data_IF_063828224880
#
_entry.id   IF_063828224880
#
_cell.length_a   1.000
_cell.length_b   1.000
_cell.length_c   1.000
_cell.angle_alpha   90.00
_cell.angle_beta   90.00
_cell.angle_gamma   90.00
#
_symmetry.space_group_name_H-M   'P 1'
#
loop_
_entity.id
_entity.type
_entity.pdbx_description
1 polymer ?
#
# COMPACT_ATOMS: atom_id res chain seq x y z
N UNK A 1 16.02 -28.23 -2.13
CA UNK A 1 16.03 -28.52 -3.78
C UNK A 1 17.22 -29.45 -3.89
N UNK A 2 16.96 -30.24 -4.91
CA UNK A 2 17.74 -31.11 -5.33
C UNK A 2 18.25 -30.26 -6.86
N UNK A 3 19.31 -31.08 -7.39
CA UNK A 3 19.29 -30.12 -9.37
C UNK A 3 17.86 -30.01 -10.02
N UNK A 4 17.40 -31.55 -9.27
CA UNK A 4 15.93 -32.13 -10.42
C UNK A 4 14.87 -30.76 -10.48
N UNK A 5 14.49 -30.25 -8.79
CA UNK A 5 13.60 -29.43 -8.58
C UNK A 5 14.21 -28.21 -9.07
N UNK A 6 15.42 -27.59 -9.21
CA UNK A 6 15.63 -26.38 -10.24
C UNK A 6 15.51 -26.73 -11.54
N UNK A 7 15.81 -27.59 -12.23
CA UNK A 7 15.19 -27.82 -14.12
C UNK A 7 14.39 -27.84 -14.01
N UNK A 8 13.67 -28.86 -13.24
CA UNK A 8 11.63 -28.29 -13.01
C UNK A 8 11.09 -27.21 -13.03
N UNK A 9 11.55 -26.38 -11.94
CA UNK A 9 11.00 -25.42 -11.83
C UNK A 9 11.81 -23.83 -13.17
N UNK A 10 12.63 -24.39 -13.88
CA UNK A 10 13.63 -23.26 -14.31
C UNK A 10 12.77 -24.05 -16.13
N UNK A 11 11.96 -24.90 -16.01
CA UNK A 11 11.17 -25.47 -17.24
C UNK A 11 10.02 -24.91 -17.40
N UNK A 12 9.38 -25.32 -15.83
CA UNK A 12 8.08 -24.10 -15.93
C UNK A 12 8.27 -22.95 -15.55
N UNK A 13 9.09 -22.23 -15.67
CA UNK A 13 8.94 -20.67 -15.60
C UNK A 13 9.72 -20.36 -17.26
N UNK A 14 10.04 -20.92 -17.80
CA UNK A 14 10.21 -20.86 -19.37
C UNK A 14 9.12 -21.02 -20.22
N UNK A 15 8.12 -22.19 -20.02
CA UNK A 15 6.82 -22.46 -20.57
C UNK A 15 6.06 -21.11 -20.19
N UNK A 16 6.30 -21.08 -18.69
CA UNK A 16 4.98 -19.42 -18.56
C UNK A 16 5.84 -18.85 -18.95
N UNK A 17 6.52 -18.26 -20.04
CA UNK A 17 7.51 -17.19 -20.10
C UNK A 17 6.52 -17.13 -21.86
N UNK A 18 6.90 -18.18 -22.43
CA UNK A 18 6.68 -18.51 -23.72
C UNK A 18 5.08 -17.86 -23.89
N UNK A 19 4.19 -18.35 -22.45
CA UNK A 19 2.67 -18.15 -22.67
C UNK A 19 2.38 -16.75 -21.95
N UNK A 20 3.68 -16.10 -21.75
CA UNK A 20 3.94 -14.39 -21.22
C UNK A 20 4.03 -13.85 -22.77
N UNK A 21 4.00 -14.18 -23.57
CA UNK A 21 3.16 -12.93 -25.11
C UNK A 21 2.39 -12.71 -24.82
N UNK A 22 2.11 -11.66 -23.52
CA UNK A 22 0.64 -10.85 -23.18
C UNK A 22 1.11 -9.71 -23.89
N UNK A 23 -0.36 -9.16 -23.94
CA UNK A 23 -0.91 -7.99 -24.15
C UNK A 23 -0.15 -7.11 -23.43
N UNK A 24 1.17 -5.74 -23.61
CA UNK A 24 2.40 -5.08 -22.53
C UNK A 24 1.22 -4.21 -22.21
N UNK A 25 0.32 -4.30 -22.52
CA UNK A 25 -0.73 -3.03 -21.80
C UNK A 25 -1.79 -3.93 -20.46
N UNK A 26 -1.36 -5.15 -20.56
CA UNK A 26 -2.06 -5.80 -19.30
C UNK A 26 -1.37 -6.35 -18.21
N UNK A 27 -1.54 -5.72 -17.11
CA UNK A 27 -0.86 -5.39 -15.93
C UNK A 27 -0.87 -7.26 -15.26
N UNK A 28 0.34 -7.75 -14.62
CA UNK A 28 0.27 -8.75 -14.13
C UNK A 28 -0.45 -8.92 -12.99
N UNK A 29 -1.51 -10.48 -12.78
CA UNK A 29 -2.83 -10.56 -12.38
C UNK A 29 -2.05 -10.81 -10.96
N UNK A 30 -3.01 -10.61 -9.48
CA UNK A 30 -2.32 -10.76 -8.25
C UNK A 30 -2.05 -12.14 -7.96
N UNK A 31 -2.90 -13.35 -9.08
CA UNK A 31 -2.32 -14.77 -8.96
C UNK A 31 -1.05 -15.02 -9.54
N UNK A 32 -0.67 -14.49 -10.38
CA UNK A 32 0.75 -14.58 -10.99
C UNK A 32 1.85 -14.21 -9.91
N UNK A 33 1.82 -12.95 -9.60
CA UNK A 33 2.48 -12.13 -8.51
C UNK A 33 2.92 -13.06 -7.19
N UNK A 34 1.39 -13.79 -6.43
CA UNK A 34 1.15 -14.04 -5.84
C UNK A 34 2.79 -16.04 -5.99
N UNK A 35 2.27 -16.04 -7.12
CA UNK A 35 2.94 -17.51 -7.32
C UNK A 35 4.40 -17.13 -7.42
N UNK A 36 4.49 -16.25 -8.74
CA UNK A 36 6.20 -15.66 -8.42
C UNK A 36 6.77 -15.53 -6.93
N UNK A 37 6.23 -14.28 -6.55
CA UNK A 37 6.77 -14.28 -4.66
C UNK A 37 6.76 -15.61 -4.08
N UNK A 38 6.14 -16.38 -4.11
CA UNK A 38 6.02 -17.87 -3.43
C UNK A 38 7.06 -18.53 -3.70
N UNK A 39 7.30 -18.80 -5.29
CA UNK A 39 8.66 -19.32 -5.77
C UNK A 39 10.25 -18.84 -4.89
N UNK A 40 9.89 -17.65 -5.22
CA UNK A 40 11.20 -17.06 -4.85
C UNK A 40 11.27 -16.95 -3.06
N UNK A 41 10.77 -16.98 -2.72
CA UNK A 41 10.33 -16.88 -1.11
C UNK A 41 11.33 -18.27 -0.43
N UNK A 42 10.49 -19.15 -1.32
CA UNK A 42 10.96 -20.71 -0.88
C UNK A 42 12.01 -21.09 -1.39
N UNK A 43 12.53 -20.47 -2.70
CA UNK A 43 14.24 -20.87 -3.06
C UNK A 43 15.69 -20.18 -2.09
N UNK A 44 14.63 -19.15 -1.37
CA UNK A 44 15.71 -18.55 -0.42
C UNK A 44 15.19 -18.81 0.97
N UNK A 45 14.97 -19.80 1.23
CA UNK A 45 14.34 -20.44 2.28
C UNK A 45 13.44 -19.57 3.46
N UNK A 46 12.86 -18.58 2.39
CA UNK A 46 11.97 -17.47 3.54
C UNK A 46 10.89 -18.16 3.69
N UNK A 47 10.23 -18.34 4.46
CA UNK A 47 9.23 -19.24 4.85
C UNK A 47 7.64 -17.87 5.43
N UNK A 48 6.39 -17.59 5.08
CA UNK A 48 5.85 -16.86 5.39
C UNK A 48 4.41 -17.61 5.03
N UNK A 49 3.65 -17.24 6.04
CA UNK A 49 1.55 -17.37 5.94
C UNK A 49 1.13 -16.25 5.16
N UNK A 50 1.61 -15.09 5.23
CA UNK A 50 0.89 -13.83 4.73
C UNK A 50 2.37 -13.37 3.24
N UNK A 51 2.26 -14.33 2.63
CA UNK A 51 3.53 -13.69 1.03
C UNK A 51 3.11 -12.47 1.01
N UNK A 52 1.62 -12.03 0.30
CA UNK A 52 1.65 -10.89 0.07
C UNK A 52 2.07 -9.77 0.59
N UNK A 53 1.59 -10.02 2.23
CA UNK A 53 2.29 -9.16 3.18
C UNK A 53 3.36 -9.00 3.94
N UNK A 54 3.92 -10.05 3.65
CA UNK A 54 5.47 -10.25 4.31
C UNK A 54 6.65 -9.46 3.97
N UNK A 55 6.74 -8.75 2.41
CA UNK A 55 7.53 -7.49 2.26
C UNK A 55 6.90 -6.41 3.46
N UNK A 56 6.10 -5.89 3.65
CA UNK A 56 5.37 -4.77 4.41
C UNK A 56 5.63 -5.33 5.87
N UNK A 57 5.36 -6.37 6.35
CA UNK A 57 5.70 -7.00 7.79
C UNK A 57 7.05 -6.48 7.89
N UNK A 58 8.33 -7.10 6.82
CA UNK A 58 9.04 -6.97 7.39
C UNK A 58 10.15 -5.62 7.51
N UNK A 59 9.73 -4.78 6.15
CA UNK A 59 10.04 -3.40 5.88
C UNK A 59 9.53 -2.74 7.48
N UNK A 60 8.58 -2.64 7.92
CA UNK A 60 8.02 -2.24 9.56
C UNK A 60 8.91 -2.68 9.90
N UNK A 61 9.06 -4.03 10.62
CA UNK A 61 9.98 -4.28 11.78
C UNK A 61 11.19 -3.87 11.66
N UNK A 62 11.95 -3.52 10.28
CA UNK A 62 13.02 -3.22 10.24
C UNK A 62 13.04 -1.21 10.80
N UNK A 63 12.09 -0.83 9.89
CA UNK A 63 11.63 0.79 10.60
C UNK A 63 11.10 0.91 12.04
N UNK A 64 11.12 -0.04 12.84
CA UNK A 64 11.09 0.33 14.59
C UNK A 64 12.87 -0.09 14.90
N UNK A 65 13.46 -1.22 14.19
CA UNK A 65 14.47 -1.49 14.67
C UNK A 65 15.32 -0.03 14.50
N UNK A 66 15.69 0.50 13.08
CA UNK A 66 16.65 1.84 13.12
C UNK A 66 15.21 2.75 13.52
N UNK A 67 14.01 2.74 14.56
CA UNK A 67 14.37 4.07 15.36
C UNK A 67 13.46 5.14 15.02
N UNK A 68 12.82 4.61 13.85
CA UNK A 68 11.29 5.43 13.01
C UNK A 68 10.57 6.02 14.05
N UNK A 69 10.11 6.92 13.96
CA UNK A 69 8.96 7.43 14.04
C UNK A 69 7.72 6.44 14.08
N UNK A 70 6.97 6.09 14.79
CA UNK A 70 5.29 5.08 14.33
C UNK A 70 4.50 6.49 13.11
N UNK A 71 4.90 7.29 13.14
CA UNK A 71 4.16 8.42 11.98
C UNK A 71 4.85 7.71 10.86
N UNK A 72 6.20 8.49 10.79
CA UNK A 72 6.75 7.90 9.70
C UNK A 72 7.01 6.69 9.10
N UNK A 73 6.82 5.45 9.73
CA UNK A 73 6.37 4.07 9.66
C UNK A 73 5.02 4.03 8.78
N UNK A 74 3.73 4.82 9.63
CA UNK A 74 2.57 4.77 9.28
C UNK A 74 2.58 5.80 7.57
N UNK A 75 3.19 6.44 7.60
CA UNK A 75 3.51 7.12 6.12
C UNK A 75 3.93 6.11 5.37
N UNK A 76 4.74 5.97 5.23
CA UNK A 76 5.89 4.80 4.51
C UNK A 76 4.53 3.58 4.26
N UNK A 77 3.98 2.97 5.19
CA UNK A 77 2.78 1.93 4.93
C UNK A 77 1.62 2.45 4.36
N UNK A 78 1.45 4.00 4.11
CA UNK A 78 0.33 4.10 4.02
C UNK A 78 -0.90 3.52 4.40
N UNK A 79 -0.31 3.43 6.07
CA UNK A 79 -1.72 2.65 6.55
C UNK A 79 -3.40 3.61 7.20
N UNK A 80 -3.14 4.46 7.89
CA UNK A 80 -4.34 5.46 8.00
C UNK A 80 -3.01 6.85 7.89
N UNK A 81 -3.58 7.53 6.59
CA UNK A 81 -3.67 9.04 6.63
C UNK A 81 -4.70 9.46 6.69
N UNK A 82 -5.04 10.26 7.58
CA UNK A 82 -6.61 11.26 7.54
C UNK A 82 -6.74 12.17 6.13
N UNK A 83 -8.08 12.24 6.00
CA UNK A 83 -7.64 13.30 4.92
C UNK A 83 -7.15 14.61 4.59
N UNK A 84 -6.78 15.12 5.58
CA UNK A 84 -5.55 16.09 5.75
C UNK A 84 -4.35 15.80 5.63
N UNK A 85 -4.41 14.91 6.34
CA UNK A 85 -2.64 14.17 5.84
C UNK A 85 -2.77 14.00 4.60
N UNK A 86 -3.31 13.21 3.56
CA UNK A 86 -3.94 12.94 2.33
C UNK A 86 -3.60 14.06 1.21
N UNK A 87 -4.30 15.09 1.63
CA UNK A 87 -3.95 16.20 1.00
C UNK A 87 -2.94 17.16 1.51
N UNK A 88 -1.91 17.60 2.59
CA UNK A 88 -1.05 18.26 2.70
C UNK A 88 0.27 17.71 3.51
N UNK A 89 0.20 16.40 3.69
CA UNK A 89 1.33 16.00 4.02
C UNK A 89 2.02 15.40 3.04
N UNK A 90 3.76 15.96 2.91
CA UNK A 90 4.51 15.64 1.78
C UNK A 90 4.38 13.91 1.48
N UNK A 91 4.12 14.03 0.17
CA UNK A 91 3.91 12.65 -0.45
C UNK A 91 4.61 11.34 -0.44
N UNK A 92 5.83 12.24 -0.15
CA UNK A 92 7.12 11.43 -0.22
C UNK A 92 7.54 11.20 1.15
N UNK A 93 7.57 10.02 1.76
CA UNK A 93 8.29 9.95 3.32
C UNK A 93 10.05 10.55 3.22
N UNK A 94 10.56 11.30 2.93
CA UNK A 94 11.69 11.30 2.08
C UNK A 94 12.65 10.69 3.55
N UNK A 95 12.56 11.17 4.56
CA UNK A 95 13.03 11.08 6.20
C UNK A 95 12.59 9.25 5.72
N UNK A 96 11.94 8.93 5.58
CA UNK A 96 11.89 7.46 6.00
C UNK A 96 12.46 6.05 5.05
N UNK A 97 12.17 6.87 3.72
CA UNK A 97 12.62 6.28 2.73
C UNK A 97 14.22 6.11 2.60
N UNK A 98 14.81 7.16 3.14
CA UNK A 98 16.93 7.37 3.56
C UNK A 98 16.67 6.25 4.29
N UNK A 99 16.31 6.14 5.90
CA UNK A 99 16.35 5.24 6.75
C UNK A 99 16.38 3.82 6.24
N UNK A 100 14.86 3.48 5.82
CA UNK A 100 14.85 2.08 5.11
C UNK A 100 15.97 1.69 4.25
N UNK A 101 16.81 2.49 3.07
CA UNK A 101 17.59 2.23 2.28
C UNK A 101 19.10 2.27 3.14
N UNK A 102 19.00 2.27 5.06
CA UNK A 102 20.34 2.11 5.57
C UNK A 102 21.05 3.24 5.65
N UNK A 103 20.55 4.32 5.20
CA UNK A 103 21.04 5.36 5.15
C UNK A 103 20.82 5.61 7.13
N UNK A 104 22.07 6.49 7.78
CA UNK A 104 22.60 6.50 9.46
C UNK A 104 21.59 7.79 9.60
N UNK A 105 20.87 8.63 8.51
CA UNK A 105 20.50 9.49 9.25
C UNK A 105 20.05 10.69 8.04
N UNK A 106 19.44 11.64 8.66
CA UNK A 106 19.27 12.67 7.31
C UNK A 106 20.42 14.09 7.02
N UNK A 107 20.97 13.96 7.80
CA UNK A 107 22.37 15.25 8.66
C UNK A 107 23.45 14.92 8.36
N UNK A 108 23.67 13.80 7.54
CA UNK A 108 24.92 13.74 6.73
C UNK A 108 25.18 13.31 5.60
N UNK A 109 26.39 13.90 4.63
CA UNK A 109 26.09 13.59 3.26
C UNK A 109 26.50 12.47 2.77
N UNK A 110 25.73 11.52 2.49
CA UNK A 110 26.09 9.90 1.73
C UNK A 110 26.69 10.20 0.44
N UNK A 111 28.24 10.07 0.28
CA UNK A 111 28.74 9.70 -0.94
C UNK A 111 28.70 8.24 -1.26
N UNK A 112 27.94 7.92 -2.59
CA UNK A 112 27.94 6.92 -3.28
C UNK A 112 29.28 6.69 -3.80
N UNK A 113 30.13 5.91 -3.45
CA UNK A 113 31.09 5.82 -4.97
C UNK A 113 31.04 5.45 -5.89
N UNK A 114 29.89 4.81 -6.39
CA UNK A 114 29.64 4.84 -7.99
C UNK A 114 29.21 6.18 -8.34
N UNK A 115 29.07 7.40 -7.88
CA UNK A 115 28.37 8.45 -8.19
C UNK A 115 29.41 9.40 -8.38
N UNK A 116 30.90 9.36 -7.79
CA UNK A 116 31.80 9.56 -8.27
C UNK A 116 32.73 9.41 -9.97
N UNK A 117 31.92 8.46 -10.12
CA UNK A 117 31.96 7.58 -11.67
C UNK A 117 30.54 8.48 -12.63
N UNK A 118 31.23 9.38 -13.13
CA UNK A 118 30.31 9.84 -14.08
C UNK A 118 30.35 9.40 -15.48
N UNK A 119 29.38 8.19 -16.12
CA UNK A 119 29.89 8.06 -17.84
C UNK A 119 29.68 8.90 -18.48
N UNK A 120 30.31 8.88 -19.91
CA UNK A 120 30.59 9.71 -20.56
C UNK A 120 29.20 9.70 -21.32
N UNK A 121 28.74 10.75 -21.93
CA UNK A 121 27.34 11.27 -22.48
C UNK A 121 27.02 10.89 -23.81
N UNK A 122 28.19 10.55 -24.41
CA UNK A 122 28.01 9.52 -25.53
C UNK A 122 27.30 7.91 -25.27
N UNK A 123 28.17 7.70 -24.14
CA UNK A 123 27.74 6.15 -23.76
C UNK A 123 26.32 6.47 -22.81
N UNK A 124 25.76 7.57 -22.06
CA UNK A 124 24.88 7.19 -21.70
C UNK A 124 23.90 7.27 -23.22
N UNK A 125 23.95 8.32 -24.46
CA UNK A 125 22.68 8.27 -25.05
C UNK A 125 22.52 7.12 -25.80
N UNK A 126 23.43 6.19 -25.70
CA UNK A 126 23.14 4.61 -25.91
C UNK A 126 21.70 3.88 -25.45
N UNK A 127 21.77 4.42 -24.10
CA UNK A 127 20.66 3.61 -23.65
C UNK A 127 19.23 4.47 -23.69
N UNK A 128 18.07 4.26 -23.86
CA UNK A 128 16.88 4.81 -24.58
C UNK A 128 17.38 6.21 -25.50
N UNK A 129 17.85 5.69 -26.73
CA UNK A 129 18.20 6.82 -27.77
C UNK A 129 17.12 7.47 -28.25
N UNK A 130 16.17 6.99 -27.91
CA UNK A 130 14.51 8.03 -28.53
C UNK A 130 14.30 9.17 -27.36
N UNK A 131 15.09 9.36 -26.26
CA UNK A 131 14.64 10.45 -24.78
C UNK A 131 14.91 11.75 -25.59
N UNK A 132 15.71 12.38 -26.52
CA UNK A 132 16.13 13.46 -27.16
C UNK A 132 14.98 13.96 -27.99
N UNK A 133 14.48 12.66 -28.99
CA UNK A 133 13.73 12.80 -29.76
C UNK A 133 12.15 12.78 -29.26
N UNK A 134 12.33 12.72 -27.73
CA UNK A 134 10.79 12.99 -27.77
C UNK A 134 9.59 13.88 -27.50
N UNK A 135 10.14 14.93 -28.07
CA UNK A 135 9.74 16.32 -27.88
C UNK A 135 9.71 17.04 -29.38
N UNK A 136 10.43 15.79 -30.30
CA UNK A 136 10.02 16.33 -31.85
C UNK A 136 8.28 16.51 -32.40
N UNK A 137 8.19 17.53 -33.01
CA UNK A 137 6.97 17.76 -33.21
C UNK A 137 6.47 19.33 -32.26
N UNK A 138 6.92 19.42 -31.02
CA UNK A 138 6.93 20.87 -30.31
C UNK A 138 7.43 21.76 -30.99
N UNK A 139 7.19 22.99 -30.29
CA UNK A 139 8.15 24.16 -30.90
C UNK A 139 9.72 24.27 -30.52
N UNK A 140 10.49 24.73 -31.87
CA UNK A 140 11.23 24.87 -31.11
C UNK A 140 12.10 25.14 -29.83
N UNK A 141 11.90 26.08 -29.41
CA UNK A 141 12.62 26.22 -28.07
C UNK A 141 11.74 25.23 -26.76
N UNK A 142 10.91 24.19 -27.40
CA UNK A 142 10.65 23.18 -26.07
C UNK A 142 11.37 22.27 -26.32
N UNK A 143 11.95 22.11 -28.20
CA UNK A 143 13.15 20.70 -28.22
C UNK A 143 14.54 21.40 -27.53
N UNK A 144 14.37 22.60 -27.70
CA UNK A 144 15.92 23.58 -27.39
C UNK A 144 16.18 23.24 -25.63
N UNK A 145 14.60 23.50 -25.21
CA UNK A 145 15.03 23.19 -23.21
C UNK A 145 14.56 21.36 -23.07
N UNK A 146 14.46 20.80 -23.83
CA UNK A 146 14.37 19.51 -23.53
C UNK A 146 15.98 19.21 -23.71
N UNK A 147 16.55 19.01 -24.60
CA UNK A 147 17.80 18.96 -24.96
C UNK A 147 18.62 19.42 -23.61
N UNK A 148 18.39 20.78 -23.22
CA UNK A 148 19.59 21.28 -22.44
C UNK A 148 19.12 20.53 -21.14
N UNK A 149 17.81 19.86 -20.63
CA UNK A 149 17.28 19.23 -19.59
C UNK A 149 18.31 17.90 -19.63
N UNK A 150 18.43 17.16 -20.84
CA UNK A 150 18.77 15.81 -21.03
C UNK A 150 19.98 16.27 -20.80
N UNK A 151 20.92 16.86 -21.37
CA UNK A 151 22.18 17.34 -21.37
C UNK A 151 23.01 17.44 -19.80
N UNK A 152 22.11 18.66 -18.94
CA UNK A 152 21.87 18.78 -17.45
C UNK A 152 22.29 17.34 -16.84
N UNK A 153 20.73 16.66 -16.46
CA UNK A 153 20.65 15.98 -16.12
C UNK A 153 22.00 14.63 -16.32
N UNK A 154 22.55 14.53 -17.34
CA UNK A 154 23.62 13.80 -17.65
C UNK A 154 25.04 14.02 -17.27
N UNK A 155 24.86 15.56 -17.06
CA UNK A 155 26.53 15.74 -16.35
C UNK A 155 26.13 16.31 -14.96
N UNK A 156 25.73 17.01 -14.42
CA UNK A 156 25.22 17.66 -13.44
C UNK A 156 24.29 16.94 -12.74
N UNK A 157 24.24 15.74 -11.74
CA UNK A 157 23.48 15.33 -10.44
C UNK A 157 24.00 15.84 -9.73
N UNK A 158 23.69 17.45 -9.06
CA UNK A 158 24.19 17.61 -7.64
C UNK A 158 22.60 17.31 -6.60
N UNK A 159 22.61 16.59 -5.90
CA UNK A 159 21.97 16.55 -5.08
C UNK A 159 21.12 17.46 -4.25
N UNK A 160 21.74 18.24 -3.67
CA UNK A 160 21.87 19.93 -2.94
C UNK A 160 21.31 20.92 -4.34
N UNK A 161 21.15 20.53 -5.38
CA UNK A 161 20.20 21.55 -6.13
C UNK A 161 18.77 21.24 -6.88
N UNK A 162 18.46 20.51 -5.67
CA UNK A 162 17.17 19.70 -6.15
C UNK A 162 16.51 20.68 -6.11
N UNK A 163 16.22 21.86 -7.08
CA UNK A 163 15.38 22.70 -6.92
C UNK A 163 13.73 23.02 -6.63
N UNK A 164 13.03 23.56 -5.31
CA UNK A 164 12.09 23.73 -4.83
C UNK A 164 11.01 23.10 -6.34
N UNK A 165 10.80 23.68 -7.12
CA UNK A 165 10.17 23.18 -8.29
C UNK A 165 10.29 21.48 -8.70
N UNK A 166 11.17 20.87 -8.31
CA UNK A 166 11.39 19.14 -8.52
C UNK A 166 10.80 18.47 -7.03
N UNK A 167 10.89 19.19 -6.24
CA UNK A 167 10.19 18.43 -4.84
C UNK A 167 8.83 18.86 -4.46
N UNK A 168 8.23 20.25 -4.71
CA UNK A 168 6.84 20.87 -4.53
C UNK A 168 6.48 21.21 -5.56
N UNK A 169 5.32 19.62 -6.57
CA UNK A 169 4.20 20.66 -7.35
C UNK A 169 3.31 20.16 -6.21
N UNK A 170 3.22 21.58 -5.64
CA UNK A 170 2.38 22.15 -5.84
C UNK A 170 1.37 21.86 -6.74
N UNK A 171 0.16 21.32 -6.72
CA UNK A 171 -1.04 21.64 -7.38
C UNK A 171 -1.71 22.87 -7.46
N UNK A 172 -0.92 24.37 -7.83
CA UNK A 172 -1.78 25.41 -7.94
C UNK A 172 -2.83 25.11 -8.43
N UNK A 173 -3.88 25.32 -7.79
CA UNK A 173 -5.47 25.54 -7.55
C UNK A 173 -6.10 26.89 -8.46
N UNK A 174 -5.20 26.67 -10.10
CA UNK A 174 -5.67 28.01 -10.55
C UNK A 174 -7.32 28.00 -11.42
N UNK A 175 -8.37 28.01 -10.85
CA UNK A 175 -9.61 28.69 -11.28
C UNK A 175 -9.47 29.78 -12.15
N UNK A 176 -10.43 29.35 -14.11
CA UNK A 176 -11.11 28.34 -14.57
C UNK A 176 -10.58 28.21 -15.96
N UNK A 177 -9.91 27.77 -16.32
CA UNK A 177 -9.94 27.70 -17.89
C UNK A 177 -9.35 26.46 -18.79
N UNK A 178 -10.64 25.65 -18.41
CA UNK A 178 -10.51 24.41 -18.75
C UNK A 178 -10.43 23.81 -19.44
N UNK A 179 -9.14 23.97 -20.27
CA UNK A 179 -8.55 23.36 -21.39
C UNK A 179 -7.32 23.91 -21.12
N UNK A 180 -6.62 24.55 -21.24
CA UNK A 180 -5.33 25.08 -21.07
C UNK A 180 -4.37 23.79 -20.57
N UNK A 181 -5.18 24.11 -18.92
CA UNK A 181 -4.64 22.85 -17.72
C UNK A 181 -4.60 21.77 -17.94
N UNK A 182 -4.99 21.05 -19.02
CA UNK A 182 -5.12 19.12 -19.30
C UNK A 182 -3.57 19.48 -20.14
N UNK A 183 -3.48 20.17 -20.77
CA UNK A 183 -1.86 19.64 -22.15
C UNK A 183 -1.11 20.39 -21.20
N UNK A 184 -0.85 21.14 -20.14
CA UNK A 184 -0.03 21.19 -19.39
C UNK A 184 0.75 20.58 -18.40
N UNK A 185 -0.29 20.22 -17.48
CA UNK A 185 0.12 18.87 -17.13
C UNK A 185 0.69 18.12 -17.25
N UNK A 186 -0.33 17.14 -18.67
CA UNK A 186 0.01 16.39 -19.30
C UNK A 186 1.52 16.19 -19.76
N UNK A 187 2.30 17.62 -20.41
CA UNK A 187 3.65 18.15 -20.94
C UNK A 187 4.35 17.72 -19.76
N UNK A 188 3.98 17.96 -18.45
CA UNK A 188 4.87 18.26 -17.19
C UNK A 188 4.92 16.54 -16.64
N UNK A 189 4.16 16.05 -16.24
CA UNK A 189 3.65 14.62 -16.51
C UNK A 189 4.72 13.76 -17.07
N UNK A 190 4.76 14.20 -19.07
CA UNK A 190 5.91 13.58 -19.41
C UNK A 190 6.89 14.13 -19.37
N UNK A 191 7.58 15.43 -19.03
CA UNK A 191 9.02 15.57 -18.88
C UNK A 191 9.15 15.27 -17.61
N UNK A 192 8.20 14.97 -16.32
CA UNK A 192 9.09 14.40 -15.26
C UNK A 192 9.51 13.07 -15.56
N UNK A 193 8.49 11.93 -16.14
CA UNK A 193 8.65 11.02 -16.43
C UNK A 193 9.88 10.13 -17.57
N UNK A 194 10.28 11.55 -18.63
CA UNK A 194 11.22 11.35 -19.39
C UNK A 194 12.69 11.94 -18.59
N UNK A 195 12.80 12.50 -17.52
CA UNK A 195 13.74 13.22 -16.76
C UNK A 195 14.04 11.95 -15.72
N UNK A 196 13.17 11.24 -15.32
CA UNK A 196 13.61 9.76 -14.62
C UNK A 196 14.02 9.20 -15.42
N UNK A 197 13.83 8.98 -16.66
CA UNK A 197 14.61 8.00 -18.01
C UNK A 197 15.64 8.17 -17.97
N UNK A 198 16.03 9.69 -18.43
CA UNK A 198 17.24 10.36 -18.34
C UNK A 198 18.14 9.87 -17.09
N UNK A 199 18.28 10.05 -15.99
CA UNK A 199 18.52 9.66 -14.47
C UNK A 199 18.77 8.26 -14.68
N UNK A 200 18.14 7.21 -15.02
CA UNK A 200 17.50 5.84 -14.94
C UNK A 200 19.24 5.41 -16.10
N UNK A 201 19.45 6.45 -17.09
CA UNK A 201 20.70 5.83 -18.21
C UNK A 201 21.95 5.59 -17.41
N UNK A 202 22.13 6.85 -16.10
CA UNK A 202 23.30 6.37 -15.03
C UNK A 202 23.48 4.91 -14.52
N UNK A 203 22.11 5.01 -13.67
CA UNK A 203 21.79 3.53 -12.67
C UNK A 203 22.18 2.89 -13.71
N UNK A 204 21.46 2.06 -14.90
CA UNK A 204 21.80 0.95 -15.67
C UNK A 204 23.13 0.79 -15.58
N UNK A 205 23.98 1.86 -16.23
CA UNK A 205 25.27 1.57 -16.98
C UNK A 205 26.10 1.49 -15.22
N UNK A 206 25.60 2.01 -14.31
CA UNK A 206 26.55 1.94 -13.03
C UNK A 206 26.18 0.54 -12.09
N UNK A 207 24.98 -0.28 -12.72
CA UNK A 207 25.00 -1.46 -12.07
C UNK A 207 25.41 -2.49 -12.87
N UNK A 208 25.21 -2.13 -14.17
CA UNK A 208 26.04 -3.38 -15.76
C UNK A 208 27.15 -3.21 -15.48
N UNK A 209 28.07 -2.59 -14.71
CA UNK A 209 29.42 -2.66 -14.36
C UNK A 209 29.21 -3.58 -12.93
N UNK A 210 29.00 -3.79 -12.39
CA UNK A 210 28.64 -4.80 -11.03
C UNK A 210 28.27 -5.99 -11.56
N UNK A 211 26.96 -6.29 -12.75
CA UNK A 211 26.42 -7.60 -13.10
C UNK A 211 27.56 -7.93 -13.85
N UNK A 212 28.26 -7.36 -14.20
CA UNK A 212 29.44 -7.87 -15.64
C UNK A 212 30.27 -8.46 -15.13
N UNK A 213 31.22 -8.13 -13.33
CA UNK A 213 31.99 -8.93 -12.76
C UNK A 213 31.30 -10.23 -12.46
N UNK A 214 32.15 -11.49 -12.73
CA UNK A 214 32.08 -12.40 -12.64
C UNK A 214 32.32 -13.21 -10.91
N UNK A 215 31.67 -13.28 -10.17
CA UNK A 215 31.58 -13.32 -8.71
C UNK A 215 32.50 -14.86 -8.37
N UNK A 216 33.33 -14.19 -7.74
CA UNK A 216 34.18 -15.07 -6.74
C UNK A 216 33.69 -16.86 -6.57
N UNK A 217 32.23 -17.37 -6.88
CA UNK A 217 31.92 -18.33 -6.64
C UNK A 217 31.10 -18.65 -7.90
N UNK A 218 31.97 -17.86 -9.08
CA UNK A 218 31.37 -19.01 -10.60
C UNK A 218 30.28 -18.65 -11.04
N UNK A 219 29.27 -17.63 -10.13
CA UNK A 219 28.12 -17.64 -10.49
C UNK A 219 28.29 -16.67 -11.62
N UNK A 220 27.78 -16.45 -12.82
CA UNK A 220 27.94 -15.49 -14.16
C UNK A 220 26.33 -14.76 -13.85
N UNK A 221 26.48 -13.55 -12.82
CA UNK A 221 24.80 -13.14 -13.00
C UNK A 221 25.12 -12.25 -14.45
N UNK A 222 25.95 -12.00 -15.05
CA UNK A 222 25.40 -11.22 -16.28
C UNK A 222 24.49 -11.70 -17.17
N UNK A 223 23.39 -10.96 -17.04
CA UNK A 223 21.79 -10.88 -17.49
C UNK A 223 21.87 -11.00 -19.21
N UNK A 224 21.02 -11.94 -19.12
CA UNK A 224 20.77 -11.67 -21.00
C UNK A 224 20.48 -10.91 -21.74
N UNK A 225 19.83 -9.67 -20.78
CA UNK A 225 19.48 -8.41 -21.25
C UNK A 225 20.62 -7.50 -21.52
N UNK A 226 21.69 -7.88 -20.51
CA UNK A 226 22.94 -7.10 -20.19
C UNK A 226 23.91 -7.54 -21.99
N UNK A 227 23.85 -9.12 -21.89
CA UNK A 227 24.62 -9.62 -23.03
C UNK A 227 23.99 -9.68 -23.97
N UNK A 228 22.50 -8.97 -24.22
CA UNK A 228 22.01 -9.13 -25.86
C UNK A 228 21.58 -7.74 -26.15
N UNK A 229 22.95 -6.66 -25.71
CA UNK A 229 23.09 -5.47 -26.03
C UNK A 229 24.46 -5.13 -26.35
N UNK A 230 25.11 -5.91 -27.06
CA UNK A 230 26.80 -5.68 -27.20
C UNK A 230 27.45 -4.16 -27.63
N UNK A 231 26.35 -4.01 -28.33
CA UNK A 231 26.34 -1.91 -28.49
C UNK A 231 26.64 -1.44 -27.86
N UNK A 232 26.02 -1.75 -26.83
CA UNK A 232 26.27 -0.86 -25.64
C UNK A 232 27.09 -1.66 -24.96
N UNK A 233 27.19 -2.24 -24.00
CA UNK A 233 28.00 -3.43 -22.59
C UNK A 233 28.91 -4.04 -23.34
N UNK A 234 29.47 -4.02 -24.40
CA UNK A 234 30.49 -4.29 -25.33
C UNK A 234 31.47 -3.59 -26.37
N UNK A 235 30.97 -1.97 -26.21
CA UNK A 235 31.50 -0.89 -26.62
C UNK A 235 33.12 -0.41 -25.74
N UNK A 236 33.52 0.00 -26.75
CA UNK A 236 35.06 0.72 -26.10
C UNK A 236 34.53 1.27 -24.89
N UNK A 237 33.65 2.82 -25.33
CA UNK A 237 33.22 3.94 -23.84
C UNK A 237 32.36 2.97 -22.43
N UNK A 238 32.06 1.91 -22.80
CA UNK A 238 31.82 0.93 -21.49
C UNK A 238 32.74 -0.01 -21.11
N UNK A 239 33.38 -0.41 -22.08
CA UNK A 239 34.19 -0.71 -21.31
C UNK A 239 35.51 -0.11 -20.54
N UNK A 240 35.50 0.77 -21.05
CA UNK A 240 36.64 2.22 -20.74
C UNK A 240 35.90 2.97 -19.11
N UNK A 241 34.85 2.98 -18.87
CA UNK A 241 33.80 3.35 -17.91
C UNK A 241 33.76 2.39 -16.78
N UNK A 242 33.96 1.23 -16.86
CA UNK A 242 33.57 0.15 -16.64
C UNK A 242 35.48 -0.21 -15.63
N UNK A 243 36.30 -0.30 -15.85
CA UNK A 243 37.54 0.44 -15.87
C UNK A 243 37.61 1.48 -14.78
N UNK A 244 37.05 2.31 -15.13
CA UNK A 244 37.22 3.63 -13.81
C UNK A 244 36.23 3.91 -12.63
N UNK A 245 34.89 3.15 -13.11
CA UNK A 245 34.23 2.90 -11.91
C UNK A 245 34.88 1.83 -11.21
N UNK A 246 35.55 0.49 -11.94
CA UNK A 246 36.17 -0.05 -10.70
C UNK A 246 37.38 0.48 -9.94
N UNK A 247 38.31 1.22 -10.25
CA UNK A 247 38.79 2.26 -9.88
C UNK A 247 38.81 2.55 -8.84
N UNK A 248 37.80 3.50 -9.23
CA UNK A 248 37.01 4.55 -7.74
C UNK A 248 36.65 3.70 -7.14
N UNK A 249 35.54 2.43 -7.08
CA UNK A 249 35.40 2.10 -6.26
C UNK A 249 35.98 0.99 -5.11
N UNK A 250 37.05 0.53 -5.63
CA UNK A 250 37.97 0.03 -4.90
C UNK A 250 39.18 1.11 -4.15
N UNK A 251 39.66 1.80 -4.91
CA UNK A 251 40.13 3.28 -4.11
C UNK A 251 39.43 3.64 -3.12
N UNK A 252 37.72 3.99 -3.27
CA UNK A 252 37.11 3.89 -2.22
C UNK A 252 37.15 2.98 -0.98
N UNK A 253 37.29 2.10 -1.21
CA UNK A 253 37.42 0.62 -0.68
C UNK A 253 38.30 1.00 0.24
N UNK A 254 39.64 0.96 0.01
CA UNK A 254 40.67 1.15 0.58
C UNK A 254 40.94 2.40 1.56
N UNK A 255 40.36 3.61 1.13
CA UNK A 255 40.11 4.46 2.19
C UNK A 255 38.92 4.63 2.89
N UNK A 256 37.95 3.88 2.84
CA UNK A 256 36.57 3.48 3.32
C UNK A 256 36.71 3.19 5.11
N UNK A 257 37.60 4.01 5.64
CA UNK A 257 37.57 4.16 7.33
C UNK A 257 35.88 4.33 7.92
N UNK A 258 35.24 5.20 6.84
CA UNK A 258 33.90 5.63 7.16
C UNK A 258 32.45 3.90 6.90
N UNK A 259 32.97 2.98 6.64
CA UNK A 259 32.14 2.21 6.17
C UNK A 259 32.55 0.55 7.09
N UNK A 260 33.22 1.07 8.42
CA UNK A 260 33.04 0.19 9.24
C UNK A 260 32.26 0.25 10.00
N UNK A 261 31.17 -0.86 10.16
CA UNK A 261 29.74 -1.17 11.04
C UNK A 261 30.00 -0.38 12.75
N UNK A 262 30.27 1.16 12.37
CA UNK A 262 30.45 2.00 13.54
C UNK A 262 29.84 1.10 14.99
N UNK A 263 29.02 0.32 14.87
CA UNK A 263 28.72 -0.55 16.41
C UNK A 263 29.80 -1.91 16.48
N UNK A 264 30.50 -1.56 17.19
CA UNK A 264 31.31 -2.98 17.41
C UNK A 264 29.91 -3.63 18.34
N UNK A 265 29.04 -4.18 17.79
CA UNK A 265 27.64 -5.08 18.26
C UNK A 265 28.35 -5.67 19.28
N UNK A 266 28.72 -5.53 20.90
CA UNK A 266 28.80 -6.73 21.55
C UNK A 266 27.56 -7.28 21.78
N UNK A 267 27.63 -8.29 21.02
CA UNK A 267 25.90 -9.12 20.78
C UNK A 267 25.70 -9.16 22.14
N UNK A 268 26.10 -9.42 23.25
CA UNK A 268 25.21 -9.27 24.58
C UNK A 268 25.06 -7.93 24.66
N UNK A 269 25.41 -6.82 24.73
CA UNK A 269 24.75 -5.30 24.88
C UNK A 269 23.57 -5.05 24.53
N UNK A 270 23.37 -5.76 22.72
CA UNK A 270 22.35 -5.84 21.77
C UNK A 270 21.52 -6.52 22.25
N UNK A 271 21.72 -7.40 22.72
CA UNK A 271 20.31 -8.65 23.54
C UNK A 271 19.92 -8.03 24.49
N UNK A 272 20.73 -7.41 24.59
CA UNK A 272 20.41 -7.02 26.63
C UNK A 272 19.08 -5.49 26.20
N UNK A 273 19.96 -4.85 25.15
CA UNK A 273 19.20 -3.68 24.88
C UNK A 273 17.72 -3.93 24.07
N UNK A 274 17.88 -5.30 23.05
CA UNK A 274 16.39 -5.61 22.51
C UNK A 274 15.70 -6.38 23.51
N UNK A 275 16.18 -6.99 25.13
CA UNK A 275 15.36 -7.67 25.57
C UNK A 275 14.72 -6.62 26.55
N UNK A 276 15.87 -4.56 27.01
CA UNK A 276 15.33 -3.66 27.75
C UNK A 276 14.10 -3.11 26.93
N UNK A 277 14.10 -3.26 25.35
CA UNK A 277 13.50 -2.41 24.75
C UNK A 277 11.81 -3.22 24.47
N UNK A 278 11.91 -4.39 24.64
CA UNK A 278 10.76 -5.46 24.70
C UNK A 278 10.38 -5.82 25.53
N UNK A 279 11.06 -5.12 27.17
CA UNK A 279 10.57 -5.11 28.39
C UNK A 279 9.61 -3.62 28.20
N UNK A 280 10.13 -2.69 28.18
CA UNK A 280 9.30 -1.46 27.52
C UNK A 280 8.14 -1.39 26.98
N UNK A 281 8.36 -1.68 25.86
CA UNK A 281 6.98 -1.89 25.04
C UNK A 281 6.03 -3.00 25.93
N UNK A 282 6.64 -4.33 26.16
CA UNK A 282 5.29 -5.01 27.17
C UNK A 282 4.77 -4.34 28.39
N UNK A 283 5.77 -3.26 29.18
CA UNK A 283 5.17 -2.46 30.12
C UNK A 283 3.97 -1.59 29.33
N UNK A 284 4.29 -0.80 28.73
CA UNK A 284 3.88 0.17 27.70
C UNK A 284 2.37 -0.44 26.72
N UNK A 285 2.37 -1.25 26.46
CA UNK A 285 1.65 -2.10 26.04
C UNK A 285 0.17 -2.62 27.10
N UNK A 286 1.02 -3.35 28.58
CA UNK A 286 0.49 -3.44 29.25
C UNK A 286 -0.89 -2.18 30.03
N UNK A 287 -0.23 -0.83 30.08
CA UNK A 287 -0.67 0.26 30.39
C UNK A 287 -1.87 1.14 29.31
N UNK A 288 -1.43 0.59 27.89
CA UNK A 288 -2.20 0.87 27.33
C UNK A 288 -3.77 -0.63 27.39
N UNK A 289 -3.42 -1.44 27.51
CA UNK A 289 -4.95 -2.32 27.98
C UNK A 289 -5.19 -2.07 29.50
N UNK A 290 -4.60 -1.55 29.85
CA UNK A 290 -5.20 -1.22 31.47
C UNK A 290 -6.25 0.72 31.25
N UNK A 291 -5.80 1.10 30.39
CA UNK A 291 -6.62 2.34 30.69
C UNK A 291 -7.41 2.41 29.40
N UNK A 292 -7.77 1.33 28.49
CA UNK A 292 -8.74 0.93 27.33
C UNK A 292 -9.54 0.30 28.30
N UNK A 293 -9.20 -0.56 29.56
CA UNK A 293 -10.26 -1.47 30.14
C UNK A 293 -11.08 -0.12 31.22
N UNK A 294 -10.25 0.45 31.79
CA UNK A 294 -10.72 2.09 32.21
C UNK A 294 -11.75 2.54 32.04
N UNK A 295 -11.65 2.87 30.24
CA UNK A 295 -12.31 3.95 29.60
C UNK A 295 -13.61 2.69 28.66
N UNK A 296 -13.45 1.48 28.83
CA UNK A 296 -14.52 0.60 28.57
C UNK A 296 -15.76 0.50 29.61
N UNK A 297 -14.94 0.57 31.13
CA UNK A 297 -15.78 0.40 32.61
C UNK A 297 -16.41 1.73 32.64
N UNK A 298 -15.90 3.11 32.42
CA UNK A 298 -16.75 4.30 32.38
C UNK A 298 -17.41 3.97 31.43
N UNK A 299 -17.40 3.59 30.19
CA UNK A 299 -18.32 3.55 28.98
C UNK A 299 -19.51 3.13 29.59
N UNK A 300 -19.40 2.11 30.29
CA UNK A 300 -20.33 1.24 31.16
C UNK A 300 -21.21 1.62 32.11
N UNK A 301 -20.64 2.36 32.56
CA UNK A 301 -21.17 3.58 33.77
C UNK A 301 -22.33 4.42 33.35
N UNK A 302 -21.70 4.99 32.01
CA UNK A 302 -22.33 5.82 31.60
C UNK A 302 -23.88 5.69 31.05
N UNK A 303 -23.95 4.17 30.51
CA UNK A 303 -25.04 3.48 29.79
C UNK A 303 -25.69 3.25 31.07
N UNK A 304 -25.35 2.73 31.90
CA UNK A 304 -26.22 2.18 32.85
C UNK A 304 -27.09 3.53 33.24
N UNK A 305 -26.12 4.90 33.87
CA UNK A 305 -27.00 6.11 34.24
C UNK A 305 -28.08 6.40 33.33
N UNK A 306 -27.93 6.40 31.69
CA UNK A 306 -28.44 6.66 31.14
C UNK A 306 -29.78 5.78 30.95
N UNK A 307 -29.54 4.48 30.92
CA UNK A 307 -31.06 3.76 31.05
C UNK A 307 -31.74 4.24 32.50
N UNK A 308 -30.99 4.15 33.59
CA UNK A 308 -31.67 4.78 35.14
C UNK A 308 -32.48 6.34 34.72
N UNK A 309 -32.09 6.78 34.30
CA UNK A 309 -32.46 8.20 33.66
C UNK A 309 -33.68 8.02 32.99
N UNK A 310 -33.57 7.42 31.74
CA UNK A 310 -35.10 6.50 31.09
C UNK A 310 -35.71 6.07 31.46
N UNK A 311 -35.58 5.39 32.91
CA UNK A 311 -36.65 4.43 33.67
C UNK A 311 -37.37 5.39 34.82
N UNK A 312 -36.51 6.40 35.16
CA UNK A 312 -37.47 7.65 35.87
C UNK A 312 -37.73 8.23 35.21
N UNK A 313 -37.44 8.17 33.58
CA UNK A 313 -38.49 9.56 32.95
C UNK A 313 -39.82 8.72 32.46
N UNK A 314 -39.33 7.54 32.28
CA UNK A 314 -40.72 6.65 31.92
C UNK A 314 -41.85 6.52 33.31
N UNK A 315 -41.59 6.21 34.39
CA UNK A 315 -42.01 6.36 35.78
C UNK A 315 -42.74 7.69 35.98
N UNK A 316 -41.89 8.89 35.46
CA UNK A 316 -42.87 9.93 35.79
C UNK A 316 -43.69 10.37 34.81
N UNK A 317 -43.43 9.75 33.65
CA UNK A 317 -44.55 9.92 32.34
C UNK A 317 -46.09 8.95 32.95
N UNK A 318 -45.07 8.14 33.35
CA UNK A 318 -46.75 6.96 33.90
C UNK A 318 -47.66 7.55 34.70
N UNK A 319 -46.61 8.42 36.01
CA UNK A 319 -47.62 8.81 37.03
C UNK A 319 -48.17 10.30 36.60
N UNK A 320 -47.39 10.62 35.80
CA UNK A 320 -48.42 12.03 34.70
C UNK A 320 -49.92 11.41 34.34
N UNK A 321 -50.00 10.40 33.65
CA UNK A 321 -50.80 9.75 32.80
C UNK A 321 -51.94 9.45 33.95
N UNK A 322 -51.46 8.45 34.78
CA UNK A 322 -52.64 8.16 35.76
C UNK A 322 -53.34 9.51 36.13
N UNK A 323 -52.70 10.58 36.80
CA UNK A 323 -53.15 12.31 37.00
C UNK A 323 -54.49 12.26 36.46
N UNK A 324 -54.05 12.31 35.42
CA UNK A 324 -54.96 12.47 33.65
C UNK A 324 -56.53 11.85 34.03
N UNK A 325 -56.28 10.50 34.10
CA UNK A 325 -56.97 9.18 34.23
C UNK A 325 -57.68 9.73 35.35
N UNK A 326 -57.64 10.21 36.70
CA UNK A 326 -57.91 10.18 37.74
C UNK A 326 -58.93 11.56 37.62
N UNK A 327 -58.15 12.60 36.97
CA UNK A 327 -58.67 13.58 37.14
C UNK A 327 -60.13 13.82 35.85
N UNK A 328 -60.08 13.11 34.95
CA UNK A 328 -61.08 12.68 33.70
C UNK A 328 -61.87 11.53 34.95
N UNK A 329 -61.67 10.89 35.44
CA UNK A 329 -62.92 9.74 36.53
C UNK A 329 -63.55 11.00 37.42
N UNK A 330 -62.76 12.04 37.95
CA UNK A 330 -63.53 12.73 38.90
C UNK A 330 -64.27 13.70 38.16
N UNK A 331 -63.68 14.48 37.43
CA UNK A 331 -65.03 15.27 36.25
C UNK A 331 -65.71 14.06 35.72
N UNK A 332 -66.20 13.24 35.17
CA UNK A 332 -66.99 12.38 34.91
C UNK A 332 -67.84 11.89 36.26
N UNK A 333 -67.83 11.97 37.35
CA UNK A 333 -68.34 11.47 38.30
C UNK A 333 -69.40 13.09 38.68
N UNK A 334 -68.32 14.35 38.34
CA UNK A 334 -69.46 15.53 38.51
C UNK A 334 -70.23 15.96 37.54
N UNK A 335 -69.64 15.56 36.37
CA UNK A 335 -70.80 15.96 34.96
C UNK A 335 -71.63 15.35 34.44
N UNK A 336 -72.04 13.80 35.32
CA UNK A 336 -73.35 12.91 34.60
C UNK A 336 -74.08 12.82 36.31
N UNK A 337 -74.10 12.71 37.04
CA UNK A 337 -75.33 12.15 38.41
C UNK A 337 -76.21 11.26 37.37
N UNK A 338 -76.34 10.91 36.65
CA UNK A 338 -77.16 9.89 36.43
C UNK A 338 -77.32 8.20 36.70
N UNK A 339 -77.74 8.28 37.96
CA UNK A 339 -78.39 7.36 39.06
C UNK A 339 -79.61 6.42 38.39
N UNK A 340 -79.50 5.64 37.88
CA UNK A 340 -80.18 4.37 37.22
C UNK A 340 -80.26 4.21 36.08
N UNK A 341 -79.29 3.93 35.19
CA UNK A 341 -79.59 3.31 33.91
C UNK A 341 -79.09 1.32 33.82
N UNK A 342 -80.34 0.74 33.77
CA UNK A 342 -80.65 -0.61 33.74
C UNK A 342 -78.61 -1.09 32.73
N UNK A 343 -78.52 -2.17 33.31
CA UNK A 343 -77.29 -3.13 32.30
C UNK A 343 -77.74 -3.25 30.65
N UNK A 344 -77.18 -2.86 29.71
CA UNK A 344 -78.39 -3.15 28.70
C UNK A 344 -77.28 -4.88 28.43
N UNK A 345 -78.11 -5.95 27.57
CA UNK A 345 -76.93 -6.97 27.60
C UNK A 345 -75.86 -6.86 26.48
N UNK A 346 -75.07 -6.56 26.75
CA UNK A 346 -73.62 -6.69 26.25
C UNK A 346 -73.84 -7.71 24.43
N UNK A 347 -73.10 -7.39 23.37
CA UNK A 347 -73.80 -8.33 22.49
C UNK A 347 -72.43 -9.19 22.39
N UNK A 348 -72.80 -11.02 22.18
CA UNK A 348 -71.89 -11.66 22.05
C UNK A 348 -71.06 -11.38 20.79
N UNK A 349 -69.96 -10.84 21.45
CA UNK A 349 -68.71 -10.52 20.29
C UNK A 349 -68.48 -11.73 19.47
N UNK A 350 -68.86 -12.26 17.82
CA UNK A 350 -68.67 -13.01 17.29
C UNK A 350 -67.13 -13.07 17.15
N UNK A 351 -66.06 -13.74 17.04
CA UNK A 351 -64.98 -14.09 17.04
C UNK A 351 -64.19 -13.28 15.80
N UNK A 352 -63.27 -12.24 16.00
CA UNK A 352 -62.28 -11.84 15.04
C UNK A 352 -61.69 -12.86 14.47
N UNK A 353 -61.37 -12.79 13.13
CA UNK A 353 -60.48 -13.87 12.37
C UNK A 353 -58.79 -13.24 12.85
N UNK A 354 -57.98 -14.19 12.98
CA UNK A 354 -56.85 -14.49 13.56
C UNK A 354 -55.95 -13.33 11.76
N UNK A 355 -55.90 -12.16 12.36
CA UNK A 355 -54.24 -11.47 11.43
C UNK A 355 -53.00 -11.78 12.32
N UNK A 356 -52.22 -13.07 12.35
CA UNK A 356 -51.02 -12.94 12.47
C UNK A 356 -49.98 -13.94 11.46
N UNK A 357 -50.04 -13.17 10.28
CA UNK A 357 -48.84 -14.19 10.22
C UNK A 357 -47.76 -13.56 8.58
N UNK A 358 -46.89 -12.60 9.07
CA UNK A 358 -45.91 -11.73 8.70
C UNK A 358 -45.03 -11.48 9.23
N UNK A 359 -44.28 -12.02 10.08
CA UNK A 359 -42.91 -11.78 10.76
C UNK A 359 -41.92 -13.60 10.76
N UNK A 360 -42.01 -14.10 9.93
CA UNK A 360 -40.55 -15.48 10.11
C UNK A 360 -40.11 -15.87 8.57
N UNK A 361 -39.17 -15.01 8.46
CA UNK A 361 -38.49 -15.50 7.06
C UNK A 361 -36.98 -14.75 7.22
N UNK A 362 -36.31 -15.40 8.06
CA UNK A 362 -34.29 -15.54 7.67
C UNK A 362 -34.21 -17.17 8.63
N UNK A 363 -33.99 -17.78 8.05
CA UNK A 363 -33.38 -18.85 8.57
C UNK A 363 -33.46 -20.06 7.65
N UNK A 364 -32.73 -20.86 7.44
CA UNK A 364 -32.62 -22.51 6.89
C UNK A 364 -32.48 -22.41 5.46
N UNK A 365 -31.26 -21.92 4.61
CA UNK A 365 -30.52 -22.65 3.62
C UNK A 365 -29.22 -23.53 4.09
N UNK A 366 -29.66 -24.59 4.38
CA UNK A 366 -28.56 -25.55 4.08
C UNK A 366 -29.32 -26.77 3.19
N UNK A 367 -28.35 -27.19 2.34
CA UNK A 367 -28.43 -28.48 1.82
C UNK A 367 -29.45 -28.70 0.30
N UNK A 368 -29.08 -28.29 -0.76
CA UNK A 368 -28.83 -29.65 -1.73
C UNK A 368 -27.86 -29.38 -2.90
N UNK A 369 -26.85 -30.23 -3.38
CA UNK A 369 -26.54 -30.23 -4.71
C UNK A 369 -25.76 -31.21 -4.83
N UNK A 370 -26.12 -32.67 -4.83
CA UNK A 370 -25.35 -33.39 -5.99
C UNK A 370 -26.39 -33.94 -6.80
N UNK A 371 -26.28 -34.65 -7.91
CA UNK A 371 -25.46 -34.60 -8.82
C UNK A 371 -26.12 -34.17 -9.99
N UNK A 372 -25.10 -33.77 -11.60
CA UNK A 372 -24.16 -34.81 -12.25
C UNK A 372 -23.48 -34.05 -13.33
N UNK A 373 -22.82 -34.39 -14.14
CA UNK A 373 -22.19 -33.91 -15.41
C UNK A 373 -23.14 -33.77 -16.87
N UNK A 374 -23.18 -32.81 -17.64
CA UNK A 374 -22.97 -32.93 -18.91
C UNK A 374 -22.51 -31.38 -19.44
N UNK A 375 -21.73 -31.98 -20.73
CA UNK A 375 -21.10 -30.20 -21.92
C UNK A 375 -21.31 -31.68 -23.08
N UNK A 376 -21.07 -30.37 -24.54
CA UNK A 376 -20.86 -29.39 -25.14
C UNK A 376 -22.06 -28.68 -25.91
N UNK A 377 -22.28 -27.41 -25.79
CA UNK A 377 -21.64 -27.00 -27.83
C UNK A 377 -22.22 -25.60 -27.89
N UNK A 378 -20.85 -25.07 -28.20
CA UNK A 378 -21.22 -23.67 -30.04
C UNK A 378 -22.90 -23.05 -29.87
N UNK A 379 -22.67 -21.57 -29.99
CA UNK A 379 -22.39 -20.39 -31.20
C UNK A 379 -22.48 -18.87 -30.23
N UNK A 380 -22.32 -18.23 -31.36
CA UNK A 380 -22.27 -17.16 -31.26
C UNK A 380 -21.69 -15.89 -30.47
N UNK A 381 -21.70 -14.85 -31.17
CA UNK A 381 -21.55 -13.67 -30.67
C UNK A 381 -22.36 -12.70 -30.90
N UNK A 382 -23.14 -11.26 -30.59
CA UNK A 382 -22.08 -10.34 -30.42
C UNK A 382 -22.57 -9.17 -29.58
N UNK A 383 -21.43 -8.65 -29.10
CA UNK A 383 -22.11 -6.80 -28.82
C UNK A 383 -22.89 -6.36 -28.02
N UNK A 384 -22.32 -5.63 -26.64
CA UNK A 384 -23.28 -5.16 -25.52
C UNK A 384 -22.23 -3.98 -24.53
N UNK A 385 -21.82 -3.11 -24.74
CA UNK A 385 -21.16 -2.24 -23.83
C UNK A 385 -22.34 -1.66 -22.74
N UNK A 386 -21.71 -2.04 -21.52
CA UNK A 386 -22.01 -0.94 -20.08
C UNK A 386 -20.89 -1.05 -19.21
N UNK A 387 -21.28 0.15 -17.80
CA UNK A 387 -20.48 0.63 -17.54
C UNK A 387 -20.28 -0.37 -15.75
N UNK A 388 -18.85 -0.31 -15.18
CA UNK A 388 -18.83 -0.36 -13.95
C UNK A 388 -19.56 -0.62 -12.46
N UNK A 389 -20.16 -1.51 -12.25
CA UNK A 389 -19.83 -1.45 -10.61
C UNK A 389 -19.47 -2.22 -9.72
N UNK A 390 -18.58 -1.99 -9.10
CA UNK A 390 -17.70 -2.35 -8.41
C UNK A 390 -18.09 -1.90 -7.14
N UNK A 391 -19.53 -3.14 -6.37
CA UNK A 391 -19.40 -3.35 -5.18
C UNK A 391 -18.26 -3.71 -3.90
N UNK A 392 -17.54 -3.15 -3.06
CA UNK A 392 -16.69 -3.98 -2.06
C UNK A 392 -18.04 -4.72 -1.11
N UNK A 393 -16.69 -5.32 -1.65
CA UNK A 393 -17.47 -7.06 0.06
C UNK A 393 -16.46 -6.71 0.26
N UNK A 394 -16.82 -6.25 1.72
CA UNK A 394 -16.03 -6.46 3.10
C UNK A 394 -16.64 -7.47 3.94
N UNK A 395 -16.27 -8.93 4.29
CA UNK A 395 -16.87 -9.43 5.53
C UNK A 395 -15.76 -11.02 5.30
N UNK A 396 -14.40 -11.19 6.15
CA UNK A 396 -14.24 -12.42 6.42
C UNK A 396 -14.27 -12.40 8.13
N UNK A 397 -14.90 -13.33 8.08
CA UNK A 397 -14.80 -14.15 9.80
C UNK A 397 -14.22 -15.41 9.33
N UNK A 398 -12.99 -15.45 10.53
CA UNK A 398 -12.41 -16.82 10.31
C UNK A 398 -12.62 -17.46 11.63
N UNK A 399 -13.53 -18.40 11.51
CA UNK A 399 -13.46 -19.60 12.62
C UNK A 399 -12.30 -19.74 13.21
N UNK A 400 -12.13 -20.13 14.28
CA UNK A 400 -10.64 -21.14 15.06
C UNK A 400 -11.85 -22.46 14.33
N UNK A 401 -10.80 -23.53 13.91
CA UNK A 401 -10.69 -25.29 14.45
C UNK A 401 -9.55 -25.41 14.98
N UNK A 402 -9.41 -26.25 15.95
CA UNK A 402 -8.74 -26.92 16.53
C UNK A 402 -7.91 -28.23 16.10
N UNK A 403 -6.87 -28.64 15.91
CA UNK A 403 -6.12 -29.96 15.82
C UNK A 403 -4.84 -29.58 16.53
#
# INVERSE_FOLDING_TARGET
>A
MTSEDRAKFMKEYLAAREKFTRDVRTALTGRTQQLATAAVMRACEVFSARLTHAGRHAGTKEAFKLGLPIQDIQHLGRWVMSQMMSFYAPKNPIKGAYYMAHFNGTDEPYILARDLAVPPAELQRLVFPWLEDAFNGCSDDVVKDWHKTCELEMTDYDPEEIGESDLFHEAKDEIPGAQSGLEQSAHTDKKAFLKLLVRMRRVILQDAVQFMVPYSNGMDLSNHLIKGLPEIFASQLFLDYSKLLHQIMDAHRENSEIITAGVPVDGLAMVDAINRSAQQLYVRLSAMQAAHRQELAEKDRQLAEKDKQHQQALADQNSYFERILAGMQQFSRHAFPYQHLQPIPLPQHRPLPHQHEHCKQIDLVQQSNQTDRAAPSLTAKPQGVNYNHYHHCHHCHHHHHNL
#
